data_IF_325266183078
#
_entry.id   IF_325266183078
#
_cell.length_a   1.000
_cell.length_b   1.000
_cell.length_c   1.000
_cell.angle_alpha   90.00
_cell.angle_beta   90.00
_cell.angle_gamma   90.00
#
_symmetry.space_group_name_H-M   'P 1'
#
loop_
_entity.id
_entity.type
_entity.pdbx_description
1 polymer ?
#
# COMPACT_ATOMS: atom_id res chain seq x y z
N UNK A 1 -26.31 -8.30 -17.81
CA UNK A 1 -25.82 -7.37 -17.40
C UNK A 1 -24.60 -6.76 -18.54
N UNK A 2 -24.92 -5.93 -19.20
CA UNK A 2 -24.44 -5.45 -20.10
C UNK A 2 -23.16 -4.18 -19.68
N UNK A 3 -21.99 -4.35 -19.35
CA UNK A 3 -21.07 -3.56 -19.10
C UNK A 3 -20.43 -3.27 -20.15
N UNK A 4 -20.85 -1.85 -20.72
CA UNK A 4 -20.24 -0.93 -21.67
C UNK A 4 -19.86 0.74 -20.94
N UNK A 5 -18.94 0.20 -20.11
CA UNK A 5 -18.47 1.56 -19.19
C UNK A 5 -16.87 1.56 -19.68
N UNK A 6 -16.41 2.14 -20.05
CA UNK A 6 -15.17 2.80 -19.91
C UNK A 6 -15.11 2.81 -18.65
N UNK A 7 -13.84 2.35 -17.73
CA UNK A 7 -13.58 2.35 -16.67
C UNK A 7 -12.62 3.45 -16.68
N UNK A 8 -12.93 5.00 -17.02
CA UNK A 8 -11.88 5.97 -16.63
C UNK A 8 -11.75 5.97 -15.28
N UNK A 9 -10.25 5.45 -15.07
CA UNK A 9 -9.07 5.78 -14.18
C UNK A 9 -9.28 7.27 -13.82
N UNK A 10 -10.37 7.84 -12.62
CA UNK A 10 -10.32 8.99 -12.24
C UNK A 10 -8.85 8.99 -11.38
N UNK A 11 -7.99 9.62 -11.83
CA UNK A 11 -6.94 9.04 -10.08
C UNK A 11 -7.67 9.77 -8.90
N UNK A 12 -8.23 9.82 -8.10
CA UNK A 12 -9.36 10.15 -7.24
C UNK A 12 -8.51 11.29 -6.15
N UNK A 13 -7.32 11.23 -6.70
CA UNK A 13 -6.34 12.09 -5.89
C UNK A 13 -5.73 13.16 -7.19
N UNK A 14 -6.12 14.10 -7.13
CA UNK A 14 -5.86 15.14 -8.26
C UNK A 14 -4.98 16.11 -7.31
N UNK A 15 -3.53 16.04 -6.63
CA UNK A 15 -2.53 16.56 -6.10
C UNK A 15 -1.57 16.46 -5.74
N UNK A 16 -0.66 16.69 -6.79
CA UNK A 16 0.90 16.21 -6.93
C UNK A 16 1.81 16.40 -5.50
N UNK A 17 1.83 16.89 -4.45
CA UNK A 17 2.03 17.08 -3.31
C UNK A 17 1.94 16.34 -2.33
N UNK A 18 0.56 16.40 -2.13
CA UNK A 18 -0.03 16.06 -1.17
C UNK A 18 -0.47 14.69 -0.66
N UNK A 19 -0.05 13.94 -1.90
CA UNK A 19 0.04 12.36 -1.58
C UNK A 19 1.29 11.41 -0.98
N UNK A 20 1.87 11.73 -1.41
CA UNK A 20 3.53 11.53 -0.20
C UNK A 20 3.33 11.74 0.74
N UNK A 21 3.12 13.39 1.31
CA UNK A 21 3.31 13.80 2.36
C UNK A 21 2.11 13.16 3.18
N UNK A 22 0.86 12.84 2.62
CA UNK A 22 -0.39 12.23 3.84
C UNK A 22 -0.07 10.95 3.49
N UNK A 23 0.90 10.00 2.95
CA UNK A 23 1.16 8.80 2.85
C UNK A 23 2.34 8.65 4.08
N UNK A 24 3.01 9.16 4.00
CA UNK A 24 4.38 9.06 4.28
C UNK A 24 4.79 9.85 5.77
N UNK A 25 3.89 10.65 5.82
CA UNK A 25 4.39 11.81 6.77
C UNK A 25 3.89 11.14 8.37
N UNK A 26 4.76 9.63 8.52
CA UNK A 26 5.15 9.44 9.86
C UNK A 26 6.31 10.16 10.77
N UNK A 27 5.85 11.37 11.08
CA UNK A 27 7.33 12.20 11.73
C UNK A 27 8.38 11.54 12.86
N UNK A 28 8.30 10.18 13.11
CA UNK A 28 9.00 9.08 13.51
C UNK A 28 9.01 7.81 13.27
N UNK A 29 9.31 7.11 12.45
CA UNK A 29 9.29 6.06 11.79
C UNK A 29 10.30 4.99 13.19
N UNK A 30 9.83 3.90 13.85
CA UNK A 30 10.19 3.03 14.72
C UNK A 30 11.51 2.20 14.11
N UNK A 31 12.72 2.06 14.79
CA UNK A 31 13.65 1.24 14.00
C UNK A 31 13.62 -0.23 13.70
N UNK A 32 12.90 -0.39 14.36
CA UNK A 32 12.16 -1.93 13.54
C UNK A 32 11.83 -2.36 12.39
N UNK A 33 11.03 -1.11 11.36
CA UNK A 33 11.05 -0.94 10.44
C UNK A 33 12.06 -0.92 9.07
N UNK A 34 13.12 -0.50 9.64
CA UNK A 34 14.25 -0.18 9.18
C UNK A 34 15.02 -1.49 8.39
N UNK A 35 15.51 -2.10 7.68
CA UNK A 35 16.54 -2.95 7.19
C UNK A 35 17.70 -3.30 7.61
N UNK A 36 17.84 -4.12 8.41
CA UNK A 36 19.13 -3.70 8.23
C UNK A 36 20.17 -4.09 6.49
N UNK A 37 21.46 -4.04 7.03
CA UNK A 37 22.55 -3.89 5.73
C UNK A 37 21.96 -5.55 5.21
N UNK A 38 22.08 -6.54 5.99
CA UNK A 38 22.09 -7.74 5.59
C UNK A 38 20.93 -8.07 4.86
N UNK A 39 19.52 -7.92 5.26
CA UNK A 39 18.19 -7.74 4.85
C UNK A 39 17.98 -7.17 3.43
N UNK A 40 18.62 -5.80 3.49
CA UNK A 40 18.76 -4.83 2.35
C UNK A 40 19.37 -5.71 0.89
N UNK A 41 20.09 -6.33 1.46
CA UNK A 41 21.15 -6.91 0.25
C UNK A 41 19.97 -8.71 -0.08
N UNK A 42 19.47 -8.52 0.43
CA UNK A 42 18.14 -9.85 0.25
C UNK A 42 17.20 -9.05 -0.78
N UNK A 43 16.47 -8.34 -0.08
CA UNK A 43 15.56 -7.60 -0.61
C UNK A 43 15.52 -6.84 -1.96
N UNK A 44 16.88 -6.04 -1.74
CA UNK A 44 17.23 -5.83 -3.01
C UNK A 44 17.72 -6.74 -4.15
N UNK A 45 17.91 -7.92 -4.05
CA UNK A 45 18.05 -8.97 -4.67
C UNK A 45 17.60 -9.47 -6.29
N UNK A 46 17.75 -9.01 -7.45
CA UNK A 46 17.13 -9.43 -8.30
C UNK A 46 16.77 -10.42 -8.54
N UNK A 47 15.62 -11.09 -8.62
CA UNK A 47 15.14 -12.43 -8.89
C UNK A 47 16.23 -13.61 -8.90
N UNK A 48 15.77 -14.73 -9.43
CA UNK A 48 16.22 -15.80 -9.70
C UNK A 48 16.66 -16.08 -11.73
N UNK A 49 17.65 -16.63 -12.17
CA UNK A 49 17.72 -16.51 -13.52
C UNK A 49 16.00 -17.02 -14.27
N UNK A 50 15.06 -17.95 -13.39
CA UNK A 50 13.65 -18.34 -14.56
C UNK A 50 13.11 -17.03 -13.79
N UNK A 51 13.03 -16.15 -13.09
CA UNK A 51 12.32 -15.01 -12.41
C UNK A 51 12.89 -13.60 -11.67
N UNK A 52 12.69 -12.79 -12.90
CA UNK A 52 13.70 -11.37 -12.86
C UNK A 52 12.21 -10.36 -12.04
N UNK A 53 12.61 -9.53 -10.95
CA UNK A 53 12.05 -8.73 -10.73
C UNK A 53 12.72 -7.41 -10.93
N UNK A 54 11.50 -6.06 -10.98
CA UNK A 54 12.04 -5.08 -10.79
C UNK A 54 12.43 -5.20 -9.12
N UNK A 55 13.59 -4.25 -8.62
CA UNK A 55 13.98 -4.41 -7.21
C UNK A 55 13.79 -2.70 -6.70
N UNK A 56 12.83 -2.31 -7.59
CA UNK A 56 12.86 -0.48 -7.39
C UNK A 56 12.06 -0.48 -6.17
N UNK A 57 12.27 0.60 -5.63
CA UNK A 57 12.05 1.24 -4.32
C UNK A 57 11.50 2.51 -4.31
N UNK A 58 10.63 3.37 -3.52
CA UNK A 58 10.10 4.14 -3.95
C UNK A 58 9.07 4.44 -5.23
N UNK A 59 8.36 3.84 -5.28
CA UNK A 59 7.49 4.09 -6.24
C UNK A 59 6.38 4.73 -6.40
N UNK A 60 6.19 5.50 -7.84
CA UNK A 60 5.18 6.69 -7.56
C UNK A 60 3.51 5.96 -7.19
N UNK A 61 3.32 4.51 -8.14
CA UNK A 61 2.20 3.72 -7.71
C UNK A 61 3.11 2.18 -6.67
N UNK A 62 1.92 2.63 -5.83
CA UNK A 62 2.52 1.52 -4.98
C UNK A 62 1.91 -0.10 -5.58
N UNK A 63 2.81 -0.94 -5.50
CA UNK A 63 2.50 -2.60 -5.86
C UNK A 63 1.13 -3.09 -5.09
N UNK A 64 0.51 -4.13 -5.22
CA UNK A 64 -0.83 -4.37 -4.65
C UNK A 64 -0.34 -4.53 -2.80
N UNK A 65 -0.39 -4.53 -2.28
CA UNK A 65 -0.30 -5.13 -1.03
C UNK A 65 -0.83 -6.72 -0.32
N UNK A 66 -0.29 -7.37 0.55
CA UNK A 66 0.22 -8.53 0.10
C UNK A 66 -0.18 -9.41 2.02
N UNK A 67 -1.09 -10.40 2.16
CA UNK A 67 -1.41 -10.62 3.54
C UNK A 67 0.08 -10.86 4.29
N UNK A 68 0.96 -11.35 3.65
CA UNK A 68 1.89 -12.07 3.91
C UNK A 68 3.43 -10.94 3.99
N UNK A 69 2.89 -9.37 3.70
CA UNK A 69 3.77 -8.59 3.54
C UNK A 69 4.68 -8.41 4.97
N UNK A 70 4.26 -8.89 5.90
CA UNK A 70 4.66 -8.76 7.39
C UNK A 70 6.21 -9.69 7.55
N UNK A 71 6.19 -10.40 6.45
CA UNK A 71 7.49 -11.46 6.09
C UNK A 71 8.07 -10.28 5.62
N UNK A 72 9.21 -9.88 5.21
CA UNK A 72 10.17 -9.65 4.71
C UNK A 72 10.73 -9.98 3.22
N UNK A 73 9.75 -9.67 2.01
CA UNK A 73 9.71 -10.19 0.54
C UNK A 73 10.97 -9.05 0.22
N UNK A 74 11.33 -9.80 -1.06
CA UNK A 74 11.99 -8.59 -1.95
C UNK A 74 11.00 -7.40 -2.67
N UNK A 75 11.94 -6.33 -2.96
CA UNK A 75 11.46 -4.87 -2.97
C UNK A 75 10.59 -5.44 -4.83
N UNK A 76 10.36 -6.36 -5.72
CA UNK A 76 9.89 -6.29 -6.58
C UNK A 76 8.58 -6.89 -6.40
N UNK A 77 8.27 -7.32 -4.77
CA UNK A 77 6.93 -7.64 -4.62
C UNK A 77 6.56 -6.96 -3.68
N UNK A 78 7.01 -6.44 -2.60
CA UNK A 78 6.66 -6.01 -1.31
C UNK A 78 6.74 -3.88 -2.01
N UNK A 79 6.29 -3.13 -1.05
CA UNK A 79 6.60 -1.91 -1.32
C UNK A 79 7.51 -1.56 0.31
N UNK A 80 8.70 -0.52 -0.75
CA UNK A 80 9.74 -0.20 0.41
C UNK A 80 10.10 1.30 -0.17
N UNK A 81 10.58 1.87 0.75
CA UNK A 81 10.65 3.40 0.90
C UNK A 81 11.81 3.85 1.71
N UNK A 82 11.96 5.14 1.04
CA UNK A 82 13.59 5.62 1.35
C UNK A 82 13.17 6.46 2.83
N UNK A 83 13.94 6.24 3.50
CA UNK A 83 13.53 7.57 5.10
C UNK A 83 14.60 8.02 5.52
N UNK A 84 15.46 9.26 5.46
CA UNK A 84 16.44 9.96 5.94
C UNK A 84 18.24 8.78 5.59
N UNK A 85 17.73 8.18 3.66
CA UNK A 85 18.64 7.71 3.35
C UNK A 85 19.05 5.91 3.68
N UNK A 86 18.09 5.65 4.08
CA UNK A 86 17.75 4.34 4.55
C UNK A 86 16.50 3.71 4.20
N UNK A 87 16.67 2.39 3.25
CA UNK A 87 15.08 1.84 3.11
C UNK A 87 14.86 0.87 4.35
N UNK A 88 13.68 1.11 4.41
CA UNK A 88 12.13 0.70 5.22
C UNK A 88 11.24 -0.41 4.41
N UNK A 89 10.55 -0.90 4.92
CA UNK A 89 9.07 -1.55 4.34
C UNK A 89 8.33 -0.12 5.31
N UNK A 90 7.07 -0.77 4.58
CA UNK A 90 5.67 0.66 5.02
C UNK A 90 5.48 -0.12 6.27
N UNK A 91 5.25 1.14 7.29
CA UNK A 91 4.15 1.04 8.84
C UNK A 91 2.86 0.58 8.31
N UNK A 92 2.23 -0.01 9.38
CA UNK A 92 0.99 -0.68 9.30
C UNK A 92 -0.05 0.19 8.93
N UNK A 93 0.11 1.93 9.41
CA UNK A 93 -0.81 2.68 9.48
C UNK A 93 -0.37 3.15 8.00
N UNK A 94 0.83 3.81 6.94
CA UNK A 94 0.55 3.85 5.46
C UNK A 94 0.47 2.76 4.99
N UNK A 95 -0.05 1.57 5.37
CA UNK A 95 -0.42 0.40 4.28
C UNK A 95 -2.00 0.89 4.93
N UNK A 96 -2.42 1.05 5.38
CA UNK A 96 -4.15 1.45 6.31
C UNK A 96 -4.43 2.57 5.03
N UNK A 97 -3.12 3.81 5.06
CA UNK A 97 -3.69 5.07 4.22
C UNK A 97 -3.68 4.26 2.93
N UNK A 98 -2.41 4.13 2.05
CA UNK A 98 -2.69 3.28 0.77
C UNK A 98 -4.38 2.50 0.34
N UNK A 99 -4.65 2.19 1.72
CA UNK A 99 -6.21 1.29 1.20
C UNK A 99 -7.35 2.24 1.89
N UNK A 100 -7.13 3.48 1.75
CA UNK A 100 -8.04 4.31 1.78
C UNK A 100 -8.47 4.38 3.42
N UNK A 101 -8.12 4.06 4.29
CA UNK A 101 -8.60 4.32 5.47
C UNK A 101 -8.38 5.27 5.96
N UNK A 102 -8.71 5.86 6.96
CA UNK A 102 -8.68 7.50 8.03
C UNK A 102 -7.61 7.35 8.69
N UNK A 103 -6.93 8.37 9.47
CA UNK A 103 -5.92 8.03 10.44
C UNK A 103 -6.78 7.54 11.68
N UNK A 104 -8.40 8.36 11.76
CA UNK A 104 -8.71 7.71 13.23
C UNK A 104 -9.46 6.37 13.19
N UNK A 105 -9.29 5.69 11.80
CA UNK A 105 -9.19 4.00 12.23
C UNK A 105 -8.31 3.89 13.39
N UNK A 106 -8.52 3.21 14.12
CA UNK A 106 -7.21 2.83 15.62
C UNK A 106 -7.14 0.93 15.33
N UNK A 107 -5.55 1.70 15.55
CA UNK A 107 -5.01 -0.07 15.07
C UNK A 107 -4.65 -0.63 16.79
N UNK A 108 -5.79 -1.70 16.78
CA UNK A 108 -5.51 -2.18 17.83
C UNK A 108 -5.08 -3.48 18.33
N UNK A 109 -4.95 -4.40 17.07
CA UNK A 109 -3.95 -5.50 16.72
C UNK A 109 -2.50 -5.19 16.69
N UNK A 110 -1.89 -6.36 16.78
CA UNK A 110 -0.30 -6.29 16.22
C UNK A 110 -0.21 -6.12 14.90
N UNK A 111 1.18 -5.69 14.56
CA UNK A 111 1.48 -5.56 13.74
C UNK A 111 1.41 -6.66 12.12
N UNK A 112 1.92 -7.77 12.68
CA UNK A 112 1.50 -8.53 11.71
C UNK A 112 0.10 -8.58 11.26
N UNK A 113 -0.80 -8.80 12.41
CA UNK A 113 -2.20 -9.00 12.15
C UNK A 113 -3.02 -7.61 11.37
N UNK A 114 -2.36 -6.27 11.78
CA UNK A 114 -2.34 -5.51 10.80
C UNK A 114 -2.41 -5.58 9.38
N UNK A 115 -0.84 -6.07 8.75
CA UNK A 115 -0.36 -6.22 7.53
C UNK A 115 -1.51 -7.26 7.02
N UNK A 116 -1.71 -7.94 7.65
CA UNK A 116 -2.65 -9.48 7.21
C UNK A 116 -3.92 -8.45 6.52
N UNK A 117 -4.46 -8.09 7.64
CA UNK A 117 -5.78 -7.02 7.31
C UNK A 117 -5.86 -6.15 6.56
N UNK A 118 -4.78 -5.23 6.08
CA UNK A 118 -4.76 -4.54 5.39
C UNK A 118 -4.73 -5.24 3.68
N UNK A 119 -3.74 -6.45 3.80
CA UNK A 119 -3.04 -6.74 2.42
C UNK A 119 -4.36 -7.95 1.89
N UNK A 120 -5.71 -8.28 3.32
CA UNK A 120 -6.34 -8.58 2.80
C UNK A 120 -7.94 -7.87 1.99
N UNK A 121 -7.71 -6.63 2.92
CA UNK A 121 -8.88 -5.58 2.40
C UNK A 121 -8.85 -5.36 1.11
N UNK A 122 -9.90 -4.91 0.95
CA UNK A 122 -10.41 -3.77 -0.47
C UNK A 122 -10.02 -2.48 -0.06
N UNK A 123 -9.61 -1.81 -1.62
CA UNK A 123 -9.51 -0.40 -1.15
C UNK A 123 -10.59 0.61 -0.86
N UNK A 124 -10.88 1.44 -0.25
CA UNK A 124 -12.02 1.52 0.42
C UNK A 124 -11.69 2.57 -1.10
N UNK A 125 -11.77 3.64 -1.27
CA UNK A 125 -12.26 4.30 -2.50
C UNK A 125 -12.65 3.91 -3.68
N UNK A 126 -11.79 2.95 -3.94
CA UNK A 126 -12.64 2.26 -4.89
C UNK A 126 -14.18 1.51 -4.54
N UNK A 127 -14.23 1.25 -3.65
CA UNK A 127 -15.60 0.69 -3.05
C UNK A 127 -17.01 1.57 -3.32
N UNK A 128 -16.07 2.93 -2.74
CA UNK A 128 -16.99 4.08 -2.82
C UNK A 128 -16.86 4.30 -4.17
N UNK A 129 -16.37 4.66 -4.90
CA UNK A 129 -16.23 4.75 -6.31
C UNK A 129 -17.30 3.71 -6.97
N UNK A 130 -17.28 2.28 -7.25
CA UNK A 130 -18.09 1.69 -7.60
C UNK A 130 -19.78 1.68 -6.73
N UNK A 131 -19.80 2.15 -5.68
CA UNK A 131 -21.38 2.14 -4.56
C UNK A 131 -21.92 3.27 -5.46
N UNK A 132 -21.26 4.98 -5.59
CA UNK A 132 -21.53 5.70 -5.95
C UNK A 132 -22.40 5.32 -7.31
N UNK A 133 -21.33 4.84 -8.36
CA UNK A 133 -22.39 4.22 -9.80
C UNK A 133 -23.36 3.37 -10.02
N UNK A 134 -23.12 2.57 -8.87
CA UNK A 134 -24.37 1.82 -8.52
C UNK A 134 -25.93 2.11 -8.03
N UNK A 135 -25.64 3.70 -8.32
CA UNK A 135 -26.91 4.96 -7.13
C UNK A 135 -27.77 3.56 -6.27
N UNK A 136 -27.05 3.18 -5.29
CA UNK A 136 -27.70 2.34 -4.70
C UNK A 136 -28.46 3.28 -3.68
N UNK A 137 -29.10 4.53 -3.29
CA UNK A 137 -29.49 5.38 -2.95
C UNK A 137 -31.21 4.89 -3.65
N UNK A 138 -31.22 4.88 -4.98
CA UNK A 138 -32.14 4.41 -5.62
C UNK A 138 -33.26 2.91 -5.05
N UNK A 139 -32.17 2.19 -4.20
CA UNK A 139 -33.16 1.17 -4.20
C UNK A 139 -32.90 1.01 -2.67
N UNK A 140 -32.69 2.14 -1.79
CA UNK A 140 -33.36 2.41 -0.26
C UNK A 140 -34.84 1.70 0.15
N UNK A 141 -34.59 1.00 1.32
CA UNK A 141 -35.65 0.84 1.67
C UNK A 141 -36.05 1.98 3.06
#
# INVERSE_FOLDING_TARGET
FNWHGDFIYHPLIQGDEAFDEFIFNVEEVEEKYFLSEKVKKYVLTPGTKNFRTSTETDLEVARPLLHSMHKMHRAGVDNYVTNKGRIRKLTPRECLRLMGFKDWFKIVVSDTSMYQQAGNSIVVDVLIAILKQMDVTKYGV
#
